data_IF_445913211136
#
_entry.id   IF_445913211136
#
_cell.length_a   1.000
_cell.length_b   1.000
_cell.length_c   1.000
_cell.angle_alpha   90.00
_cell.angle_beta   90.00
_cell.angle_gamma   90.00
#
_symmetry.space_group_name_H-M   'P 1'
#
loop_
_entity.id
_entity.type
_entity.pdbx_description
1 polymer ?
#
# COMPACT_ATOMS: atom_id res chain seq x y z
N UNK A 1 -39.50 51.35 -34.96
CA UNK A 1 -38.88 50.29 -35.40
C UNK A 1 -37.84 49.42 -35.43
N UNK A 2 -37.83 48.38 -33.90
CA UNK A 2 -36.48 48.39 -33.23
C UNK A 2 -36.56 46.14 -33.84
N UNK A 3 -35.14 45.99 -34.43
CA UNK A 3 -35.11 44.83 -34.79
C UNK A 3 -34.45 43.99 -32.73
N UNK A 4 -34.78 43.30 -32.62
CA UNK A 4 -34.44 42.23 -31.77
C UNK A 4 -33.18 41.48 -32.33
N UNK A 5 -32.04 41.30 -31.80
CA UNK A 5 -30.95 40.46 -32.05
C UNK A 5 -31.26 39.08 -31.07
N UNK A 6 -31.37 38.03 -31.90
CA UNK A 6 -31.78 36.59 -31.22
C UNK A 6 -30.09 36.17 -30.46
N UNK A 7 -30.10 35.94 -29.37
CA UNK A 7 -28.90 35.42 -29.01
C UNK A 7 -29.17 33.56 -29.45
N UNK A 8 -28.16 33.15 -30.01
CA UNK A 8 -27.65 31.76 -30.13
C UNK A 8 -27.30 31.23 -29.26
N UNK A 9 -28.22 30.39 -28.50
CA UNK A 9 -27.96 29.29 -27.42
C UNK A 9 -26.72 28.90 -28.48
N UNK A 10 -25.52 28.47 -27.45
CA UNK A 10 -23.98 27.41 -27.85
C UNK A 10 -24.66 26.02 -27.32
N UNK A 11 -24.86 25.14 -28.10
CA UNK A 11 -24.93 23.44 -27.88
C UNK A 11 -23.96 22.97 -27.48
N UNK A 12 -23.73 22.26 -26.37
CA UNK A 12 -23.49 21.61 -26.02
C UNK A 12 -22.22 20.64 -26.82
N UNK A 13 -20.77 21.07 -26.47
CA UNK A 13 -20.13 20.64 -27.35
C UNK A 13 -20.04 18.80 -27.17
N UNK A 14 -20.23 17.87 -28.11
CA UNK A 14 -20.14 16.48 -28.00
C UNK A 14 -18.78 16.38 -27.98
N UNK A 15 -18.64 15.59 -26.37
CA UNK A 15 -17.23 15.38 -26.53
C UNK A 15 -17.18 13.93 -27.65
N UNK A 16 -15.86 13.82 -28.56
CA UNK A 16 -15.90 13.11 -29.68
C UNK A 16 -15.69 11.93 -28.83
N UNK A 17 -15.66 10.71 -29.50
CA UNK A 17 -15.80 9.19 -28.80
C UNK A 17 -14.32 9.05 -28.38
N UNK A 18 -13.62 9.65 -29.42
CA UNK A 18 -12.09 9.76 -29.35
C UNK A 18 -11.33 10.47 -28.20
N UNK A 19 -11.96 11.25 -27.58
CA UNK A 19 -11.50 12.44 -26.70
C UNK A 19 -11.97 11.56 -25.01
N UNK A 20 -13.07 10.99 -25.23
CA UNK A 20 -13.55 9.78 -23.76
C UNK A 20 -12.47 8.89 -23.77
N UNK A 21 -12.23 7.86 -25.62
CA UNK A 21 -11.26 7.17 -25.13
C UNK A 21 -9.77 7.27 -24.49
N UNK A 22 -9.25 8.44 -25.06
CA UNK A 22 -8.13 9.30 -24.50
C UNK A 22 -8.27 9.33 -23.38
N UNK A 23 -9.06 9.97 -22.37
CA UNK A 23 -9.26 10.21 -21.44
C UNK A 23 -9.57 8.77 -20.66
N UNK A 24 -10.12 8.19 -21.15
CA UNK A 24 -9.83 6.70 -20.50
C UNK A 24 -8.87 6.07 -20.29
N UNK A 25 -7.80 6.26 -21.81
CA UNK A 25 -6.81 5.18 -21.63
C UNK A 25 -5.54 6.44 -20.99
N UNK A 26 -5.28 7.99 -20.93
CA UNK A 26 -4.80 8.50 -19.65
C UNK A 26 -5.07 8.22 -18.33
N UNK A 27 -6.36 7.97 -17.83
CA UNK A 27 -6.69 7.12 -16.74
C UNK A 27 -6.41 5.63 -16.33
N UNK A 28 -6.58 4.79 -17.34
CA UNK A 28 -5.71 3.53 -17.44
C UNK A 28 -4.07 3.51 -17.33
N UNK A 29 -3.63 4.54 -17.96
CA UNK A 29 -2.41 4.53 -17.88
C UNK A 29 -1.50 5.39 -16.70
N UNK A 30 -2.65 6.08 -15.74
CA UNK A 30 -1.72 6.58 -14.74
C UNK A 30 -2.53 5.36 -13.60
N UNK A 31 -2.88 4.51 -13.43
CA UNK A 31 -2.61 3.42 -12.89
C UNK A 31 -1.23 2.36 -12.53
N UNK A 32 -0.43 3.29 -11.89
CA UNK A 32 1.08 3.16 -11.36
C UNK A 32 1.29 2.33 -10.51
N UNK A 33 1.96 1.22 -10.33
CA UNK A 33 2.20 -0.11 -10.00
C UNK A 33 2.21 -0.43 -8.23
N UNK A 34 1.84 -1.38 -7.72
CA UNK A 34 1.74 -1.75 -6.08
C UNK A 34 3.11 -1.74 -5.88
N UNK A 35 3.55 -1.38 -4.29
CA UNK A 35 4.78 -2.08 -3.63
C UNK A 35 4.28 -2.59 -2.72
N UNK A 36 5.17 -3.76 -2.02
CA UNK A 36 4.89 -4.47 -0.92
C UNK A 36 4.23 -5.79 -1.48
N UNK A 37 4.15 -6.89 -0.40
CA UNK A 37 3.37 -7.85 -0.70
C UNK A 37 2.35 -7.15 -1.87
N UNK A 38 1.73 -7.86 -2.72
CA UNK A 38 0.39 -7.85 -3.47
C UNK A 38 -0.53 -7.95 -2.37
N UNK A 39 -1.63 -6.77 -2.35
CA UNK A 39 -2.94 -6.75 -1.87
C UNK A 39 -3.32 -7.83 -1.43
N UNK A 40 -3.77 -9.22 -2.02
CA UNK A 40 -4.27 -10.55 -1.41
C UNK A 40 -3.06 -11.22 -0.47
N UNK A 41 -1.91 -10.73 -0.32
CA UNK A 41 -0.85 -11.50 0.68
C UNK A 41 -0.91 -10.79 1.79
N UNK A 42 -1.27 -9.36 1.75
CA UNK A 42 -1.54 -8.74 2.92
C UNK A 42 -2.76 -8.63 4.17
N UNK A 43 -3.74 -9.21 3.04
CA UNK A 43 -5.38 -9.67 3.35
C UNK A 43 -4.95 -11.09 3.93
N UNK A 44 -4.36 -12.07 3.59
CA UNK A 44 -4.45 -12.93 3.96
C UNK A 44 -3.26 -13.72 5.33
N UNK A 45 -2.19 -12.62 5.76
CA UNK A 45 -1.61 -12.10 6.80
C UNK A 45 -2.65 -11.54 8.47
N UNK A 46 -3.82 -10.87 7.36
CA UNK A 46 -5.02 -10.24 8.77
C UNK A 46 -5.53 -11.82 8.59
N UNK A 47 -6.14 -12.38 7.96
CA UNK A 47 -6.95 -13.55 7.99
C UNK A 47 -5.97 -14.59 8.66
N UNK A 48 -4.99 -14.90 8.49
CA UNK A 48 -4.36 -16.31 9.51
C UNK A 48 -4.09 -15.81 10.76
N UNK A 49 -4.14 -14.51 11.47
CA UNK A 49 -4.33 -13.75 12.87
C UNK A 49 -5.17 -13.36 13.07
N UNK A 50 -6.16 -13.66 12.32
CA UNK A 50 -7.42 -13.07 12.72
C UNK A 50 -8.11 -13.36 14.13
N UNK A 51 -8.76 -15.04 14.26
CA UNK A 51 -9.30 -15.68 15.21
C UNK A 51 -8.64 -15.16 16.55
N UNK A 52 -7.34 -16.08 16.13
CA UNK A 52 -5.96 -16.45 17.19
C UNK A 52 -5.76 -15.11 17.59
N UNK A 53 -5.66 -14.08 16.92
CA UNK A 53 -4.75 -12.51 18.07
C UNK A 53 -5.64 -11.52 17.86
N UNK A 54 -5.93 -11.08 16.94
CA UNK A 54 -6.97 -9.68 16.27
C UNK A 54 -7.74 -9.80 17.40
N UNK A 55 -8.83 -11.05 16.41
CA UNK A 55 -10.56 -10.43 17.72
C UNK A 55 -10.10 -10.55 18.63
N UNK A 56 -9.29 -11.64 19.51
CA UNK A 56 -9.32 -11.54 21.07
C UNK A 56 -8.70 -9.94 21.92
N UNK A 57 -7.78 -9.55 21.00
CA UNK A 57 -7.33 -8.26 21.52
C UNK A 57 -8.37 -7.29 21.37
N UNK A 58 -9.04 -6.88 20.27
CA UNK A 58 -9.90 -5.78 20.39
C UNK A 58 -11.01 -6.61 20.94
N UNK A 59 -11.41 -8.04 21.21
CA UNK A 59 -12.70 -8.06 22.76
C UNK A 59 -12.08 -7.78 23.48
N UNK A 60 -10.84 -7.78 24.15
CA UNK A 60 -10.01 -7.26 24.99
C UNK A 60 -10.44 -5.83 25.38
N UNK A 61 -9.80 -4.60 24.71
CA UNK A 61 -9.98 -3.71 24.48
C UNK A 61 -11.81 -3.15 24.36
N UNK A 62 -12.44 -3.70 24.15
CA UNK A 62 -13.63 -3.38 23.24
C UNK A 62 -14.61 -4.50 23.84
N UNK A 63 -15.03 -5.32 24.78
CA UNK A 63 -15.17 -6.43 25.17
C UNK A 63 -17.01 -6.57 24.72
N UNK A 64 -17.49 -5.93 24.52
CA UNK A 64 -18.84 -5.43 24.35
C UNK A 64 -19.53 -5.07 22.99
N UNK A 65 -18.08 -5.94 22.08
CA UNK A 65 -18.28 -5.59 20.57
C UNK A 65 -19.20 -7.26 20.27
N UNK A 66 -20.21 -6.77 19.27
CA UNK A 66 -21.03 -7.84 18.31
C UNK A 66 -20.27 -8.25 17.46
N UNK A 67 -20.79 -9.77 16.98
CA UNK A 67 -20.32 -10.39 15.56
C UNK A 67 -20.23 -9.14 14.48
N UNK A 68 -21.49 -8.39 13.99
CA UNK A 68 -21.45 -7.54 13.33
C UNK A 68 -20.95 -6.33 13.24
N UNK A 69 -20.08 -5.82 14.08
CA UNK A 69 -19.30 -4.83 14.72
C UNK A 69 -17.54 -5.07 14.57
N UNK A 70 -17.46 -6.49 14.71
CA UNK A 70 -16.12 -7.34 14.58
C UNK A 70 -16.09 -7.35 12.90
N UNK A 71 -17.54 -8.05 12.35
CA UNK A 71 -16.76 -8.04 10.74
C UNK A 71 -16.83 -6.70 10.25
N UNK A 72 -17.48 -5.64 10.61
CA UNK A 72 -17.04 -4.18 9.77
C UNK A 72 -15.42 -4.03 10.72
N UNK A 73 -15.13 -4.20 11.83
CA UNK A 73 -13.49 -4.38 12.00
C UNK A 73 -12.85 -5.09 11.57
N UNK A 74 -12.60 -6.54 11.03
CA UNK A 74 -12.10 -6.49 9.90
C UNK A 74 -11.86 -5.87 8.79
N UNK A 75 -12.68 -5.77 8.14
CA UNK A 75 -13.13 -4.65 6.86
C UNK A 75 -11.68 -3.21 7.22
N UNK A 76 -11.96 -2.96 8.18
CA UNK A 76 -10.41 -1.94 8.69
C UNK A 76 -9.28 -2.23 9.17
N UNK A 77 -9.66 -3.39 9.65
CA UNK A 77 -7.77 -4.24 9.26
C UNK A 77 -7.45 -4.59 8.01
N UNK A 78 -8.42 -5.02 7.17
CA UNK A 78 -7.81 -5.06 5.56
C UNK A 78 -7.20 -3.55 4.98
N UNK A 79 -7.91 -2.50 5.32
CA UNK A 79 -7.60 -0.97 4.99
C UNK A 79 -6.36 -0.41 6.20
N UNK A 80 -6.56 -0.88 6.59
CA UNK A 80 -4.69 -0.73 7.87
C UNK A 80 -3.44 -1.20 6.89
N UNK A 81 -3.97 -2.50 6.44
CA UNK A 81 -3.17 -3.61 6.13
C UNK A 81 -2.42 -3.18 4.48
N UNK A 82 -3.09 -2.40 3.89
CA UNK A 82 -2.58 -1.98 2.16
C UNK A 82 -2.79 -0.36 2.14
N UNK A 83 -2.88 0.35 3.62
CA UNK A 83 -3.24 1.86 3.71
C UNK A 83 -1.61 2.52 2.68
N UNK A 84 -0.84 2.29 3.63
CA UNK A 84 1.01 2.18 3.34
C UNK A 84 1.35 2.20 1.81
N UNK A 85 0.32 1.75 1.28
CA UNK A 85 0.56 1.37 -0.38
C UNK A 85 -0.67 2.20 -1.62
N UNK A 86 -1.13 3.18 -0.38
CA UNK A 86 -2.44 3.82 -0.99
C UNK A 86 -1.65 4.65 -2.40
N UNK A 87 0.06 5.48 -2.03
CA UNK A 87 0.53 6.26 -3.35
C UNK A 87 0.78 5.52 -4.40
N UNK A 88 0.63 4.55 -4.88
CA UNK A 88 1.01 3.69 -5.47
C UNK A 88 -0.32 3.26 -6.68
N UNK A 89 -1.87 3.60 -5.83
CA UNK A 89 -2.75 3.58 -6.78
C UNK A 89 -3.21 4.95 -7.51
N UNK A 90 -3.74 4.83 -8.72
CA UNK A 90 -4.50 6.17 -9.18
C UNK A 90 -4.78 7.20 -8.10
N UNK A 91 -4.22 8.78 -8.63
CA UNK A 91 -4.66 9.89 -7.26
C UNK A 91 -3.89 9.46 -6.06
N UNK A 92 -3.23 8.87 -5.93
CA UNK A 92 -2.02 8.28 -4.95
C UNK A 92 -1.08 9.20 -4.66
N UNK A 93 -0.22 9.47 -3.47
CA UNK A 93 0.73 10.10 -3.75
C UNK A 93 2.08 9.16 -3.20
N UNK A 94 2.84 9.20 -4.22
CA UNK A 94 4.22 8.35 -3.91
C UNK A 94 4.67 8.41 -2.87
N UNK A 95 4.60 10.22 -2.45
CA UNK A 95 5.81 10.28 -1.35
C UNK A 95 4.91 10.33 -0.06
N UNK A 96 3.55 10.29 0.05
CA UNK A 96 3.13 9.53 1.50
C UNK A 96 3.49 8.04 1.67
N UNK A 97 3.55 7.22 0.32
CA UNK A 97 3.86 5.64 0.50
C UNK A 97 5.30 5.88 0.86
N UNK A 98 6.34 6.35 -0.02
CA UNK A 98 7.68 6.26 0.34
C UNK A 98 8.16 6.87 1.83
N UNK A 99 7.50 7.54 2.59
CA UNK A 99 7.08 8.19 4.04
C UNK A 99 7.19 7.16 4.69
N UNK A 100 6.16 6.35 4.79
CA UNK A 100 5.31 5.31 5.43
C UNK A 100 5.95 4.10 5.00
N UNK A 101 6.83 3.69 4.05
CA UNK A 101 8.17 3.00 4.00
C UNK A 101 9.27 3.21 4.36
N UNK A 102 10.06 4.25 4.71
CA UNK A 102 11.55 4.49 4.81
C UNK A 102 11.63 5.64 5.74
N UNK A 103 10.87 6.34 6.10
CA UNK A 103 10.95 7.63 7.29
C UNK A 103 9.84 7.35 8.07
N UNK A 104 10.49 6.67 9.57
CA UNK A 104 9.59 6.68 11.01
C UNK A 104 8.77 5.61 10.57
N UNK A 105 9.04 4.48 9.89
CA UNK A 105 7.81 3.25 9.77
C UNK A 105 7.31 3.28 11.04
N UNK A 106 7.79 2.78 11.78
CA UNK A 106 7.81 1.90 13.51
C UNK A 106 6.87 3.06 14.33
N UNK A 107 7.65 4.49 14.08
CA UNK A 107 7.22 5.29 15.00
C UNK A 107 5.32 5.79 14.40
N UNK A 108 5.09 5.42 12.73
CA UNK A 108 3.51 5.96 12.31
C UNK A 108 2.76 5.29 12.54
N UNK A 109 3.48 3.37 12.71
CA UNK A 109 2.02 2.43 12.85
C UNK A 109 2.41 2.73 14.67
N UNK A 110 2.71 2.83 15.76
CA UNK A 110 2.98 2.84 16.93
C UNK A 110 1.96 4.19 17.46
N UNK A 111 1.92 5.07 16.28
CA UNK A 111 1.12 6.26 16.47
C UNK A 111 -0.18 6.17 15.91
N UNK A 112 -0.95 5.00 14.98
CA UNK A 112 -1.65 4.53 14.71
C UNK A 112 -2.60 4.04 15.87
N UNK A 113 -1.94 3.10 16.57
CA UNK A 113 -2.01 1.94 18.04
C UNK A 113 -2.72 3.07 18.81
N UNK A 114 -1.50 3.97 19.03
CA UNK A 114 -1.81 4.57 20.56
C UNK A 114 -3.13 5.19 20.72
N UNK A 115 -3.28 6.27 19.47
CA UNK A 115 -4.24 7.06 18.98
C UNK A 115 -5.66 6.62 18.62
N UNK A 116 -5.63 5.20 18.38
CA UNK A 116 -7.03 4.74 18.31
C UNK A 116 -8.01 4.34 19.58
N UNK A 117 -9.38 5.60 19.47
CA UNK A 117 -10.19 5.05 20.24
C UNK A 117 -11.29 4.66 20.29
N UNK A 118 -11.65 4.11 18.74
CA UNK A 118 -12.57 2.93 18.75
C UNK A 118 -12.05 1.68 18.12
N UNK A 119 -13.26 0.55 17.89
CA UNK A 119 -13.05 -0.80 17.32
C UNK A 119 -12.30 -0.72 16.10
N UNK A 120 -12.99 0.34 15.26
CA UNK A 120 -12.36 0.32 14.12
C UNK A 120 -11.25 1.05 13.59
N UNK A 121 -11.04 2.22 14.31
CA UNK A 121 -9.96 2.57 14.51
C UNK A 121 -8.95 1.69 14.77
N UNK A 122 -8.54 0.88 15.76
CA UNK A 122 -8.11 0.00 16.77
C UNK A 122 -7.91 -1.32 15.88
N UNK A 123 -8.87 -1.86 15.02
CA UNK A 123 -8.33 -2.58 13.86
C UNK A 123 -7.92 -2.45 12.93
N UNK A 124 -8.01 -1.36 12.37
CA UNK A 124 -7.22 -0.04 11.31
C UNK A 124 -5.92 0.09 11.54
N UNK A 125 -5.49 0.38 12.97
CA UNK A 125 -4.24 0.18 13.39
C UNK A 125 -3.39 -1.38 13.81
N UNK A 126 -3.72 -2.03 13.98
CA UNK A 126 -3.48 -3.75 14.21
C UNK A 126 -3.11 -3.94 12.27
N UNK A 127 -4.44 -3.91 10.97
CA UNK A 127 -3.77 -3.63 10.02
C UNK A 127 -2.59 -3.48 9.62
N UNK A 128 -2.16 -1.67 9.88
CA UNK A 128 -0.99 -1.59 9.68
C UNK A 128 0.12 -1.60 10.18
N UNK A 129 -0.05 -2.32 11.38
CA UNK A 129 0.93 -3.35 11.93
C UNK A 129 1.41 -4.58 11.07
N UNK A 130 0.36 -5.75 10.69
CA UNK A 130 0.29 -6.47 9.59
C UNK A 130 1.11 -6.07 8.41
N UNK A 131 0.94 -4.95 7.95
CA UNK A 131 1.45 -4.51 6.95
C UNK A 131 3.00 -4.10 7.04
N UNK A 132 3.50 -3.79 8.41
CA UNK A 132 4.83 -3.50 8.79
C UNK A 132 5.88 -4.54 8.63
N UNK A 133 4.98 -5.86 9.72
CA UNK A 133 5.41 -6.76 9.97
C UNK A 133 5.93 -8.16 7.85
N UNK A 134 4.59 -7.83 7.51
CA UNK A 134 4.52 -8.28 6.16
C UNK A 134 5.83 -7.87 5.08
N UNK A 135 6.06 -6.00 5.01
CA UNK A 135 6.80 -5.61 4.09
C UNK A 135 8.66 -5.95 4.79
N UNK A 136 8.65 -5.93 5.99
CA UNK A 136 10.70 -5.82 6.73
C UNK A 136 10.31 -7.17 6.02
N UNK A 137 9.82 -8.51 6.39
CA UNK A 137 10.21 -9.77 5.90
C UNK A 137 10.16 -10.13 4.40
N UNK A 138 8.59 -9.69 3.90
CA UNK A 138 8.40 -9.99 2.35
C UNK A 138 9.35 -9.98 1.67
N UNK A 139 9.85 -8.48 1.89
CA UNK A 139 11.17 -7.88 0.78
C UNK A 139 12.51 -8.96 0.42
N UNK A 140 12.76 -8.71 2.09
CA UNK A 140 14.31 -9.16 2.29
C UNK A 140 14.47 -10.58 1.75
N UNK A 141 13.42 -10.93 2.52
CA UNK A 141 13.30 -12.85 2.52
C UNK A 141 12.58 -13.56 0.99
N UNK A 142 12.24 -12.98 0.49
CA UNK A 142 11.72 -13.28 -0.66
C UNK A 142 11.55 -12.43 -1.73
N UNK A 143 11.24 -11.20 -1.98
CA UNK A 143 11.19 -10.34 -3.58
C UNK A 143 12.30 -10.28 -3.92
N UNK A 144 13.40 -9.57 -3.29
CA UNK A 144 14.09 -8.94 -3.06
C UNK A 144 15.19 -10.50 -3.69
N UNK A 145 14.98 -11.46 -3.77
CA UNK A 145 16.18 -12.94 -3.96
C UNK A 145 15.55 -13.61 -4.79
N UNK A 146 14.02 -13.17 -4.99
CA UNK A 146 13.19 -13.77 -6.28
C UNK A 146 12.75 -13.21 -7.33
N UNK A 147 13.05 -12.04 -7.62
CA UNK A 147 13.79 -11.04 -8.75
C UNK A 147 14.66 -11.48 -9.65
N UNK A 148 15.50 -11.79 -8.78
CA UNK A 148 17.17 -12.48 -9.54
C UNK A 148 16.80 -13.45 -10.48
N UNK A 149 16.28 -14.26 -9.92
CA UNK A 149 16.12 -15.90 -9.99
C UNK A 149 14.85 -15.53 -11.44
N UNK A 150 13.76 -14.78 -11.09
CA UNK A 150 13.29 -14.63 -12.18
C UNK A 150 13.26 -14.07 -13.56
N UNK A 151 14.14 -13.05 -13.43
CA UNK A 151 14.81 -12.12 -14.26
C UNK A 151 16.36 -12.19 -14.41
N UNK A 152 16.81 -13.34 -14.81
CA UNK A 152 18.44 -13.18 -15.49
C UNK A 152 18.82 -11.71 -15.62
N UNK A 153 18.56 -11.64 -16.61
CA UNK A 153 19.19 -9.83 -17.07
C UNK A 153 19.25 -9.13 -15.76
N UNK A 154 18.69 -8.84 -14.86
CA UNK A 154 18.59 -7.64 -13.92
C UNK A 154 19.52 -8.65 -12.72
N UNK A 155 19.70 -10.12 -12.46
CA UNK A 155 20.57 -10.49 -11.32
C UNK A 155 22.19 -10.63 -12.05
N UNK A 156 22.55 -10.44 -13.89
CA UNK A 156 23.94 -10.16 -14.28
C UNK A 156 24.32 -8.45 -14.29
N UNK A 157 22.98 -7.18 -13.64
CA UNK A 157 23.40 -6.13 -13.50
C UNK A 157 23.48 -5.90 -12.09
N UNK A 158 22.62 -6.38 -11.08
CA UNK A 158 22.54 -5.81 -9.95
C UNK A 158 23.34 -7.12 -8.84
N UNK A 159 23.28 -7.98 -9.02
CA UNK A 159 23.65 -9.85 -8.49
C UNK A 159 22.48 -10.21 -7.86
N UNK A 160 22.50 -11.05 -6.97
CA UNK A 160 21.88 -12.09 -6.39
C UNK A 160 20.24 -11.17 -5.14
N UNK A 161 20.21 -9.94 -5.09
CA UNK A 161 19.23 -9.13 -4.69
C UNK A 161 19.45 -8.12 -5.67
N UNK A 162 18.06 -7.97 -5.79
CA UNK A 162 17.42 -6.73 -6.78
C UNK A 162 16.30 -6.04 -5.73
N UNK A 163 16.37 -5.12 -5.53
CA UNK A 163 15.34 -4.25 -4.73
C UNK A 163 14.61 -3.34 -5.59
N UNK A 164 13.50 -3.08 -4.75
CA UNK A 164 12.46 -2.43 -5.66
C UNK A 164 12.94 -1.11 -6.03
N UNK A 165 13.53 -0.09 -5.55
CA UNK A 165 14.98 0.68 -5.83
C UNK A 165 15.17 0.68 -7.27
N UNK A 166 16.15 -0.32 -7.34
CA UNK A 166 16.57 -1.10 -8.66
C UNK A 166 15.96 -1.59 -10.15
N UNK A 167 14.70 -2.24 -9.33
CA UNK A 167 13.82 -2.58 -10.37
C UNK A 167 12.11 -2.32 -9.70
N UNK A 168 11.30 -1.43 -9.94
CA UNK A 168 9.83 -1.33 -9.63
C UNK A 168 9.16 -2.33 -10.03
N UNK A 169 9.26 -2.52 -11.37
CA UNK A 169 8.36 -3.24 -12.69
C UNK A 169 8.70 -4.57 -11.99
N UNK A 170 9.97 -4.85 -12.13
CA UNK A 170 9.77 -6.51 -12.02
C UNK A 170 9.76 -7.24 -10.26
N UNK A 171 9.73 -6.01 -9.03
CA UNK A 171 9.14 -6.64 -8.02
C UNK A 171 7.78 -6.79 -8.05
N UNK A 172 7.02 -5.54 -8.49
CA UNK A 172 5.73 -6.04 -8.85
C UNK A 172 4.91 -6.86 -9.43
N UNK A 173 5.66 -7.21 -10.55
CA UNK A 173 5.25 -8.54 -11.24
C UNK A 173 5.50 -9.55 -10.44
N UNK A 174 6.84 -10.02 -9.59
CA UNK A 174 7.10 -10.97 -8.91
C UNK A 174 5.78 -11.00 -7.65
N UNK A 175 6.08 -10.41 -6.80
CA UNK A 175 4.77 -10.11 -6.11
C UNK A 175 3.55 -10.46 -6.23
N UNK A 176 2.83 -9.97 -7.68
CA UNK A 176 1.32 -9.94 -8.30
C UNK A 176 1.39 -11.63 -9.00
N UNK A 177 2.74 -12.10 -8.84
CA UNK A 177 3.28 -13.69 -9.39
C UNK A 177 2.79 -14.70 -8.49
N UNK A 178 3.16 -14.29 -7.23
CA UNK A 178 3.00 -14.88 -5.61
C UNK A 178 1.45 -14.92 -5.69
N UNK A 179 0.74 -13.50 -5.48
CA UNK A 179 -0.67 -13.96 -5.23
C UNK A 179 -1.49 -14.78 -6.30
N UNK A 180 -0.73 -15.01 -7.48
CA UNK A 180 -1.87 -15.70 -8.34
C UNK A 180 -1.27 -16.77 -8.09
N UNK A 181 -0.49 -17.37 -7.51
CA UNK A 181 -0.01 -18.73 -7.78
C UNK A 181 -0.72 -19.23 -6.56
N UNK A 182 -0.67 -18.44 -5.07
CA UNK A 182 -1.51 -18.73 -3.89
C UNK A 182 -3.08 -18.91 -4.34
N UNK A 183 -3.53 -17.89 -4.37
CA UNK A 183 -4.57 -17.89 -5.16
C UNK A 183 -4.81 -19.16 -6.17
N UNK A 184 -4.27 -19.50 -7.24
CA UNK A 184 -4.27 -20.81 -7.93
C UNK A 184 -4.47 -22.28 -7.02
N UNK A 185 -3.32 -21.99 -5.83
CA UNK A 185 -3.29 -23.38 -5.14
C UNK A 185 -4.16 -23.23 -3.92
N UNK A 186 -5.26 -22.42 -4.13
CA UNK A 186 -6.28 -22.06 -2.78
C UNK A 186 -5.68 -22.27 -1.45
N UNK A 187 -4.59 -21.70 -1.47
CA UNK A 187 -4.30 -21.47 -0.10
C UNK A 187 -4.56 -20.36 0.94
N UNK A 188 -4.64 -19.10 0.41
CA UNK A 188 -5.41 -17.67 0.65
C UNK A 188 -6.98 -18.02 1.51
N UNK A 189 -7.09 -17.90 2.90
CA UNK A 189 -8.31 -18.26 3.44
C UNK A 189 -9.45 -17.45 2.60
N UNK A 190 -10.53 -18.31 1.75
CA UNK A 190 -11.25 -18.10 0.53
C UNK A 190 -12.46 -17.43 1.64
N UNK A 191 -12.69 -17.57 2.94
CA UNK A 191 -14.06 -17.51 3.09
C UNK A 191 -14.45 -15.81 3.58
N UNK A 192 -13.35 -15.57 4.64
CA UNK A 192 -13.20 -13.82 4.66
C UNK A 192 -12.75 -13.00 3.95
N UNK A 193 -12.27 -13.23 3.03
CA UNK A 193 -11.99 -12.70 1.15
C UNK A 193 -13.17 -12.56 0.38
N UNK A 194 -14.39 -14.10 0.77
CA UNK A 194 -15.85 -13.82 -0.21
C UNK A 194 -16.58 -13.11 0.71
N UNK A 195 -16.42 -12.39 1.95
CA UNK A 195 -17.18 -11.80 2.89
C UNK A 195 -16.65 -10.41 2.38
N UNK A 196 -15.57 -9.98 2.04
CA UNK A 196 -15.41 -8.45 2.00
C UNK A 196 -14.42 -8.24 0.77
N UNK A 197 -14.81 -7.83 0.14
CA UNK A 197 -14.20 -7.59 -1.10
C UNK A 197 -13.89 -5.52 -1.31
N UNK A 198 -13.30 -5.75 -0.90
CA UNK A 198 -13.07 -4.34 -0.11
C UNK A 198 -12.07 -4.05 1.28
N UNK A 199 -12.17 -2.56 1.71
CA UNK A 199 -11.80 -2.02 2.79
C UNK A 199 -12.24 -0.86 3.20
N UNK A 200 -11.89 -0.48 4.48
CA UNK A 200 -12.73 0.07 5.60
C UNK A 200 -11.21 1.55 5.40
N UNK A 201 -11.42 2.64 5.99
CA UNK A 201 -9.83 3.32 5.87
C UNK A 201 -10.61 4.22 7.30
N UNK A 202 -9.86 4.46 8.81
CA UNK A 202 -10.07 5.50 9.56
C UNK A 202 -9.43 6.77 8.82
N UNK A 203 -9.46 7.17 8.10
CA UNK A 203 -9.26 8.74 7.77
C UNK A 203 -8.94 9.73 8.95
N UNK A 204 -9.42 9.79 9.98
CA UNK A 204 -9.68 10.65 11.10
C UNK A 204 -8.17 10.58 11.90
N UNK A 205 -7.89 9.16 12.08
CA UNK A 205 -7.27 8.03 12.88
C UNK A 205 -6.02 8.46 11.82
N UNK A 206 -5.98 8.21 10.65
CA UNK A 206 -4.79 8.25 10.04
C UNK A 206 -4.11 9.95 9.60
N UNK A 207 -5.08 10.39 9.71
CA UNK A 207 -4.83 12.14 9.44
C UNK A 207 -3.62 12.38 10.94
N UNK A 208 -4.00 12.11 11.83
CA UNK A 208 -3.59 12.96 13.13
C UNK A 208 -2.39 11.92 13.06
N UNK A 209 -1.85 10.76 13.03
CA UNK A 209 -0.91 9.17 13.38
C UNK A 209 -0.20 10.27 12.09
N UNK A 210 -0.20 10.73 11.49
CA UNK A 210 0.44 11.14 9.92
C UNK A 210 0.90 12.65 10.40
N UNK A 211 0.33 12.99 11.09
CA UNK A 211 0.43 14.70 11.31
C UNK A 211 2.06 14.74 12.15
N UNK A 212 1.20 14.05 13.57
CA UNK A 212 2.05 13.85 14.77
C UNK A 212 3.84 12.71 13.82
N UNK A 213 3.62 12.08 13.34
CA UNK A 213 5.04 11.32 12.75
C UNK A 213 5.60 12.34 11.49
N UNK A 214 4.92 12.80 11.25
CA UNK A 214 5.71 13.85 9.93
C UNK A 214 5.88 15.01 9.89
N UNK A 215 4.89 15.87 10.80
CA UNK A 215 4.71 17.26 11.19
C UNK A 215 4.07 18.28 9.34
N UNK A 216 3.38 16.90 8.95
CA UNK A 216 2.94 17.42 7.83
C UNK A 216 1.18 16.97 7.93
N UNK A 217 0.57 17.92 7.31
CA UNK A 217 -1.00 17.48 7.31
C UNK A 217 -1.23 16.71 6.01
N UNK A 218 -2.16 15.39 6.13
CA UNK A 218 -2.14 14.63 5.39
C UNK A 218 -2.88 15.12 4.09
N UNK A 219 -3.57 16.26 3.82
CA UNK A 219 -3.87 17.46 2.71
C UNK A 219 -2.95 17.40 2.24
N UNK A 220 -1.31 17.94 2.67
CA UNK A 220 -0.61 18.77 1.41
C UNK A 220 0.14 17.53 1.04
N UNK A 221 0.01 16.33 1.00
CA UNK A 221 0.65 15.23 0.28
C UNK A 221 -0.39 14.68 -1.04
N UNK A 222 -1.79 14.75 -0.58
CA UNK A 222 -2.16 14.32 -1.62
C UNK A 222 -3.12 15.67 -1.82
N UNK A 223 -3.55 15.12 -3.69
CA UNK A 223 -4.45 16.27 -4.32
C UNK A 223 -6.02 15.92 -3.87
N UNK A 224 -6.53 14.95 -3.13
CA UNK A 224 -7.84 14.44 -3.30
C UNK A 224 -7.65 13.35 -2.83
N UNK A 225 -7.34 13.08 -0.78
CA UNK A 225 -7.29 12.02 -0.62
C UNK A 225 -8.34 10.73 -0.55
N UNK A 226 -9.91 11.50 -0.76
CA UNK A 226 -11.17 10.37 -0.70
C UNK A 226 -10.95 9.99 -2.11
N UNK A 227 -10.77 10.18 -3.33
CA UNK A 227 -10.26 10.13 -4.58
C UNK A 227 -9.26 9.21 -4.85
N UNK A 228 -8.06 9.38 -4.26
CA UNK A 228 -7.55 7.88 -4.20
C UNK A 228 -7.68 6.69 -3.08
N UNK A 229 -8.25 7.15 -2.14
CA UNK A 229 -8.74 6.00 -1.71
C UNK A 229 -10.14 5.41 -2.20
N UNK A 230 -10.66 6.35 -2.65
CA UNK A 230 -12.05 5.57 -3.65
C UNK A 230 -11.69 4.81 -4.97
N UNK A 231 -10.28 5.46 -5.63
CA UNK A 231 -9.84 4.73 -7.10
C UNK A 231 -9.05 3.57 -6.43
N UNK A 232 -8.48 3.33 -5.11
CA UNK A 232 -7.91 2.04 -4.99
C UNK A 232 -8.89 1.36 -4.34
N UNK A 233 -9.89 1.25 -3.55
CA UNK A 233 -11.15 0.33 -3.22
C UNK A 233 -11.54 -0.10 -4.34
N UNK A 234 -11.79 0.78 -5.45
CA UNK A 234 -12.14 -0.05 -6.92
C UNK A 234 -11.44 -0.37 -7.96
N UNK A 235 -9.81 -0.45 -7.46
CA UNK A 235 -8.81 -1.24 -8.40
C UNK A 235 -8.72 -2.69 -7.60
N UNK A 236 -8.75 -2.63 -6.11
CA UNK A 236 -8.83 -4.39 -5.71
C UNK A 236 -10.54 -4.78 -6.22
N UNK A 237 -11.03 -4.07 -5.89
CA UNK A 237 -12.59 -4.72 -5.87
C UNK A 237 -13.47 -5.11 -7.14
N UNK A 238 -12.77 -4.49 -8.10
CA UNK A 238 -13.42 -4.66 -9.52
C UNK A 238 -12.48 -4.49 -10.64
N UNK A 239 -11.31 -3.81 -10.64
CA UNK A 239 -9.97 -3.65 -11.66
C UNK A 239 -9.39 -5.48 -11.95
N UNK A 240 -9.03 -5.50 -10.50
CA UNK A 240 -7.77 -6.47 -10.36
C UNK A 240 -8.42 -7.62 -10.90
N UNK A 241 -9.68 -7.77 -10.30
CA UNK A 241 -10.85 -8.81 -10.57
C UNK A 241 -10.73 -9.28 -12.16
N UNK A 242 -11.09 -8.65 -13.14
CA UNK A 242 -11.44 -7.92 -14.35
C UNK A 242 -10.18 -8.04 -15.29
N UNK A 243 -9.26 -7.64 -14.91
CA UNK A 243 -7.87 -8.06 -15.15
C UNK A 243 -7.40 -9.42 -15.04
N UNK A 244 -7.72 -10.01 -14.16
CA UNK A 244 -7.22 -11.65 -13.72
C UNK A 244 -8.23 -12.62 -14.44
N UNK A 245 -10.10 -12.11 -15.05
CA UNK A 245 -10.63 -12.74 -15.88
C UNK A 245 -10.05 -12.71 -17.36
N UNK A 246 -9.44 -11.70 -17.79
CA UNK A 246 -8.67 -11.15 -18.83
C UNK A 246 -7.85 -11.87 -19.27
N UNK A 247 -7.09 -11.91 -17.96
CA UNK A 247 -5.58 -12.64 -18.24
C UNK A 247 -5.74 -14.42 -18.18
N UNK A 248 -6.54 -14.95 -17.43
CA UNK A 248 -7.23 -15.91 -17.74
C UNK A 248 -7.48 -16.86 -19.49
N UNK A 249 -8.53 -15.75 -20.09
CA UNK A 249 -9.09 -16.06 -21.45
C UNK A 249 -7.99 -15.93 -22.18
N UNK A 250 -7.02 -14.25 -22.06
CA UNK A 250 -5.93 -14.32 -22.64
C UNK A 250 -4.69 -15.46 -23.14
N UNK A 251 -4.56 -16.23 -21.67
CA UNK A 251 -3.13 -16.86 -21.54
C UNK A 251 -3.57 -18.15 -21.09
N UNK A 252 -4.71 -18.52 -20.99
CA UNK A 252 -5.44 -19.94 -19.97
C UNK A 252 -4.10 -20.82 -20.46
N UNK A 253 -3.83 -21.24 -21.95
CA UNK A 253 -2.74 -22.24 -21.73
C UNK A 253 -1.50 -22.25 -21.69
N UNK A 254 -1.08 -20.85 -21.59
CA UNK A 254 0.46 -20.95 -20.93
C UNK A 254 0.15 -20.94 -19.37
N UNK A 255 -0.85 -20.40 -18.90
CA UNK A 255 -1.24 -20.47 -16.94
C UNK A 255 -1.14 -21.99 -17.09
N UNK A 256 -2.13 -22.78 -17.69
CA UNK A 256 -2.25 -24.14 -17.64
C UNK A 256 -0.93 -25.01 -17.34
N UNK A 257 -0.14 -24.54 -18.70
CA UNK A 257 1.26 -25.20 -18.74
C UNK A 257 2.12 -25.12 -17.55
N UNK A 258 1.94 -23.49 -17.09
CA UNK A 258 3.44 -23.39 -15.93
C UNK A 258 2.62 -23.89 -14.46
N UNK A 259 1.11 -23.95 -14.41
CA UNK A 259 0.39 -24.37 -13.19
C UNK A 259 -0.38 -25.69 -13.59
N UNK A 260 0.00 -27.20 -13.42
CA UNK A 260 -0.64 -28.31 -13.82
C UNK A 260 -1.97 -28.19 -13.05
N UNK A 261 -2.95 -28.28 -13.47
CA UNK A 261 -3.85 -28.95 -12.71
C UNK A 261 -4.88 -27.76 -12.58
N UNK A 262 -4.76 -26.43 -12.48
CA UNK A 262 -5.22 -25.06 -12.61
C UNK A 262 -6.51 -25.34 -13.24
N UNK A 263 -7.88 -24.97 -13.03
CA UNK A 263 -8.87 -24.36 -13.70
C UNK A 263 -9.06 -23.15 -13.45
N UNK A 264 -10.26 -22.96 -14.38
CA UNK A 264 -10.70 -21.34 -14.63
C UNK A 264 -11.47 -21.11 -13.24
N UNK A 265 -11.85 -22.02 -12.25
CA UNK A 265 -12.52 -21.51 -11.31
C UNK A 265 -11.60 -21.60 -10.29
N UNK A 266 -10.46 -22.33 -10.00
CA UNK A 266 -9.48 -21.46 -8.66
C UNK A 266 -8.84 -20.45 -9.34
N UNK A 267 -8.23 -20.49 -10.50
CA UNK A 267 -8.00 -19.01 -11.33
C UNK A 267 -8.48 -18.08 -10.62
N UNK A 268 -9.83 -17.88 -10.78
CA UNK A 268 -10.80 -16.92 -10.35
C UNK A 268 -11.75 -17.01 -9.30
N UNK A 269 -11.37 -17.95 -8.64
CA UNK A 269 -12.10 -18.37 -7.46
C UNK A 269 -12.53 -17.31 -6.51
N UNK A 270 -11.55 -16.49 -5.93
CA UNK A 270 -11.71 -15.71 -5.37
C UNK A 270 -11.99 -14.21 -5.56
N UNK A 271 -11.97 -14.36 -6.76
CA UNK A 271 -12.28 -13.17 -8.01
C UNK A 271 -14.15 -13.29 -8.16
N UNK A 272 -14.88 -14.29 -7.96
CA UNK A 272 -15.62 -14.42 -8.53
C UNK A 272 -16.99 -13.65 -7.65
N UNK A 273 -17.41 -13.01 -8.68
CA UNK A 273 -19.08 -12.33 -8.63
C UNK A 273 -20.12 -12.91 -7.35
N UNK A 274 -19.81 -14.44 -7.82
CA UNK A 274 -20.77 -15.44 -6.91
C UNK A 274 -21.01 -14.89 -5.71
N UNK A 275 -19.68 -14.76 -4.43
CA UNK A 275 -19.80 -14.51 -3.41
C UNK A 275 -20.04 -13.10 -2.92
N UNK A 276 -19.61 -12.12 -3.73
CA UNK A 276 -19.73 -10.78 -3.61
C UNK A 276 -21.07 -10.44 -3.70
N UNK A 277 -21.71 -11.07 -4.65
CA UNK A 277 -23.55 -10.99 -4.19
C UNK A 277 -24.19 -11.36 -3.39
N UNK A 278 -23.93 -12.29 -2.93
CA UNK A 278 -24.75 -13.28 -1.43
C UNK A 278 -24.39 -11.99 -0.41
N UNK A 279 -23.26 -11.56 -0.37
CA UNK A 279 -22.59 -10.37 0.37
C UNK A 279 -23.98 -9.16 0.18
N UNK A 280 -23.85 -8.63 -1.22
CA UNK A 280 -24.38 -7.58 -1.57
C UNK A 280 -25.83 -7.48 -2.64
N UNK A 281 -26.39 -8.39 -2.67
CA UNK A 281 -27.76 -8.76 -3.38
C UNK A 281 -28.17 -8.59 -4.57
N UNK A 282 -26.54 -8.47 -5.51
CA UNK A 282 -26.72 -8.64 -7.04
C UNK A 282 -26.36 -9.75 -7.74
N UNK A 283 -27.40 -9.72 -8.56
CA UNK A 283 -27.20 -10.98 -9.46
C UNK A 283 -26.10 -10.87 -10.49
N UNK A 284 -25.10 -12.54 -10.40
CA UNK A 284 -23.92 -12.83 -11.64
C UNK A 284 -24.56 -12.71 -12.98
N UNK A 285 -24.06 -11.90 -13.74
CA UNK A 285 -23.65 -11.60 -14.94
C UNK A 285 -22.44 -12.67 -16.08
N UNK A 286 -22.97 -13.35 -16.84
CA UNK A 286 -21.67 -14.18 -17.53
C UNK A 286 -21.01 -12.32 -18.56
N UNK A 287 -19.33 -12.74 -18.80
CA UNK A 287 -18.66 -11.47 -19.43
C UNK A 287 -19.48 -11.11 -20.56
N UNK A 288 -19.80 -9.71 -20.02
CA UNK A 288 -20.49 -8.97 -21.23
C UNK A 288 -19.65 -9.14 -22.30
N UNK A 289 -20.06 -8.98 -23.90
CA UNK A 289 -19.78 -8.36 -24.98
C UNK A 289 -18.28 -7.32 -24.86
N UNK A 290 -18.47 -6.32 -23.65
CA UNK A 290 -17.70 -5.19 -23.54
C UNK A 290 -15.88 -6.10 -23.02
N UNK A 291 -16.44 -7.37 -22.06
CA UNK A 291 -15.70 -7.56 -21.51
C UNK A 291 -14.67 -8.51 -22.26
N UNK A 292 -15.20 -9.36 -22.85
CA UNK A 292 -14.65 -10.14 -24.08
C UNK A 292 -13.87 -9.51 -25.12
N UNK A 293 -14.73 -7.98 -25.47
CA UNK A 293 -13.99 -6.99 -26.74
C UNK A 293 -12.99 -6.73 -25.85
N UNK A 294 -12.74 -6.16 -24.52
CA UNK A 294 -12.01 -5.78 -23.62
C UNK A 294 -10.41 -6.65 -23.53
N UNK A 295 -11.04 -7.79 -23.20
CA UNK A 295 -10.10 -8.93 -23.54
C UNK A 295 -9.31 -9.21 -24.81
N UNK A 296 -9.90 -9.13 -25.87
CA UNK A 296 -9.23 -9.00 -27.46
C UNK A 296 -8.92 -7.67 -27.52
N UNK A 297 -9.23 -6.49 -27.10
CA UNK A 297 -8.17 -5.13 -27.24
C UNK A 297 -6.80 -5.27 -26.82
N UNK A 298 -7.03 -5.83 -25.07
CA UNK A 298 -5.58 -6.59 -24.17
C UNK A 298 -4.72 -7.37 -25.12
N UNK A 299 -5.26 -8.15 -26.09
CA UNK A 299 -4.33 -8.31 -26.60
C UNK A 299 -3.73 -7.87 -28.02
N UNK A 300 -4.24 -6.53 -28.70
CA UNK A 300 -3.81 -5.39 -29.55
C UNK A 300 -3.11 -4.85 -28.54
N UNK A 301 -3.23 -4.32 -27.76
CA UNK A 301 -2.88 -2.93 -26.58
C UNK A 301 -1.06 -3.44 -26.57
N UNK A 302 -0.33 -2.85 -26.87
CA UNK A 302 1.35 -2.91 -26.45
C UNK A 302 1.38 -2.38 -24.76
N UNK A 303 1.84 -3.52 -24.59
CA UNK A 303 2.23 -3.70 -23.04
C UNK A 303 3.15 -2.33 -22.62
N UNK A 304 1.75 -1.64 -22.26
CA UNK A 304 2.58 -0.40 -22.07
C UNK A 304 2.02 0.29 -20.50
N UNK A 305 2.68 0.91 -19.72
CA UNK A 305 1.89 1.15 -18.25
C UNK A 305 1.31 0.16 -17.11
N UNK A 306 0.51 -0.04 -16.46
CA UNK A 306 0.11 -0.24 -15.68
C UNK A 306 -0.50 -2.04 -16.13
N UNK A 307 -0.09 -2.29 -17.27
CA UNK A 307 -0.41 -3.15 -18.10
C UNK A 307 0.85 -4.19 -17.83
N UNK A 308 1.44 -3.82 -17.03
CA UNK A 308 2.98 -4.24 -17.73
C UNK A 308 2.90 -5.36 -16.32
N UNK A 309 2.47 -5.59 -15.36
CA UNK A 309 2.19 -6.31 -14.29
C UNK A 309 1.69 -7.56 -14.68
N UNK A 310 0.97 -7.73 -15.70
CA UNK A 310 0.15 -8.92 -16.24
C UNK A 310 1.32 -9.69 -16.76
N UNK A 311 2.41 -9.68 -17.53
CA UNK A 311 3.63 -9.85 -17.90
C UNK A 311 4.72 -10.83 -16.72
N UNK A 312 4.01 -11.26 -15.69
CA UNK A 312 4.45 -11.88 -14.52
C UNK A 312 4.90 -12.86 -15.05
N UNK A 313 6.22 -13.30 -14.48
CA UNK A 313 6.83 -14.81 -14.39
C UNK A 313 6.55 -15.59 -13.44
N UNK A 314 5.82 -16.94 -13.65
CA UNK A 314 5.16 -17.27 -12.75
C UNK A 314 6.70 -17.96 -11.91
N UNK A 315 5.86 -18.13 -10.93
CA UNK A 315 7.22 -18.22 -10.13
C UNK A 315 7.77 -19.86 -9.68
N UNK A 316 9.02 -20.13 -9.86
CA UNK A 316 9.78 -21.26 -9.55
C UNK A 316 9.65 -21.74 -8.41
N UNK A 317 9.49 -23.74 -8.09
CA UNK A 317 9.58 -23.96 -6.74
C UNK A 317 10.10 -23.56 -6.06
N UNK A 318 11.90 -22.56 -6.42
CA UNK A 318 12.58 -22.42 -5.40
C UNK A 318 12.02 -21.13 -5.06
N UNK A 319 11.73 -19.69 -5.81
CA UNK A 319 11.00 -18.95 -5.59
C UNK A 319 9.74 -18.88 -4.55
N UNK A 320 9.18 -19.78 -5.13
CA UNK A 320 7.88 -20.39 -4.12
C UNK A 320 8.18 -20.55 -2.77
N UNK A 321 9.53 -21.31 -2.75
CA UNK A 321 9.74 -21.91 -1.20
C UNK A 321 10.34 -20.65 -0.31
N UNK A 322 10.29 -19.73 -0.70
CA UNK A 322 11.35 -18.38 -0.55
C UNK A 322 9.99 -17.62 -0.31
N UNK A 323 8.89 -17.71 -1.01
CA UNK A 323 7.24 -16.60 -0.42
C UNK A 323 7.16 -17.57 0.79
N UNK A 324 7.10 -18.53 0.92
CA UNK A 324 6.29 -19.53 2.08
C UNK A 324 7.12 -19.44 3.04
N UNK A 325 8.21 -19.23 2.96
CA UNK A 325 8.89 -19.30 4.21
C UNK A 325 8.82 -17.56 4.85
N UNK A 326 8.98 -16.63 4.19
CA UNK A 326 8.78 -15.23 4.33
C UNK A 326 7.33 -15.09 4.58
N UNK A 327 6.61 -16.01 3.99
CA UNK A 327 5.07 -15.38 4.53
C UNK A 327 4.93 -15.58 6.24
N UNK A 328 5.49 -17.27 6.29
CA UNK A 328 5.49 -17.89 7.74
C UNK A 328 6.07 -16.67 8.73
N UNK A 329 7.72 -16.26 8.23
CA UNK A 329 8.17 -15.30 9.39
C UNK A 329 7.17 -13.89 9.49
N UNK A 330 6.82 -13.34 8.28
CA UNK A 330 5.42 -12.23 8.65
C UNK A 330 4.46 -12.86 9.26
N UNK A 331 4.01 -13.65 9.85
CA UNK A 331 2.77 -14.17 10.68
C UNK A 331 3.50 -13.97 11.85
N UNK A 332 4.66 -14.87 12.03
CA UNK A 332 5.77 -15.09 13.76
C UNK A 332 5.63 -14.27 14.05
N UNK A 333 6.47 -13.04 13.22
CA UNK A 333 6.43 -11.69 13.98
C UNK A 333 5.32 -10.10 14.00
N UNK A 334 3.92 -11.22 13.33
CA UNK A 334 2.94 -9.92 13.44
C UNK A 334 2.44 -10.45 15.00
N UNK A 335 1.82 -11.65 15.13
CA UNK A 335 1.78 -12.78 15.97
C UNK A 335 2.47 -11.95 17.61
N UNK A 336 3.80 -11.82 17.20
CA UNK A 336 4.58 -11.62 18.09
C UNK A 336 4.22 -9.88 19.12
N UNK A 337 4.44 -9.28 17.90
CA UNK A 337 3.93 -8.01 18.13
C UNK A 337 2.46 -7.77 18.90
N UNK A 338 1.36 -8.51 18.23
CA UNK A 338 0.30 -8.54 18.90
C UNK A 338 0.17 -8.70 20.43
N UNK A 339 1.20 -9.94 20.68
CA UNK A 339 1.22 -10.19 21.79
C UNK A 339 1.95 -9.58 23.01
N UNK A 340 2.62 -8.45 22.35
CA UNK A 340 3.24 -7.84 23.41
C UNK A 340 2.38 -6.45 23.26
N UNK A 341 1.56 -6.06 22.40
CA UNK A 341 0.70 -5.03 23.01
C UNK A 341 -0.50 -5.79 24.02
N UNK A 342 -0.90 -6.94 23.73
CA UNK A 342 -1.96 -7.84 24.75
C UNK A 342 -1.17 -7.55 25.98
N UNK A 343 0.34 -8.00 26.35
CA UNK A 343 0.68 -8.26 27.30
C UNK A 343 0.99 -6.45 27.89
N UNK A 344 1.68 -5.66 27.40
CA UNK A 344 2.56 -4.47 27.78
C UNK A 344 1.02 -3.17 27.58
N UNK A 345 0.27 -3.27 26.46
CA UNK A 345 -0.31 -2.31 25.97
C UNK A 345 0.62 -0.94 25.51
N UNK A 346 1.77 -1.66 24.86
CA UNK A 346 2.93 -0.83 24.18
C UNK A 346 3.78 -2.14 23.30
N UNK A 347 3.96 -1.40 21.92
CA UNK A 347 4.95 -2.25 21.24
C UNK A 347 5.89 -1.03 20.79
N UNK A 348 7.38 -1.50 20.44
CA UNK A 348 8.23 -1.33 20.62
C UNK A 348 8.81 -1.17 18.93
N UNK A 349 7.98 -0.68 17.67
CA UNK A 349 8.83 -0.87 16.19
C UNK A 349 9.81 -0.17 16.40
N UNK A 350 10.75 -0.86 15.42
CA UNK A 350 12.09 0.05 14.93
C UNK A 350 11.33 0.90 13.32
N UNK A 351 13.04 1.78 13.39
CA UNK A 351 12.00 2.98 12.06
C UNK A 351 12.90 1.89 11.02
N UNK A 352 12.45 0.77 10.63
CA UNK A 352 13.15 0.09 9.47
C UNK A 352 12.72 0.65 8.04
N UNK A 353 13.58 0.40 7.10
CA UNK A 353 13.43 0.64 5.66
C UNK A 353 12.28 -0.85 5.15
N UNK A 354 11.33 -0.93 5.22
CA UNK A 354 10.84 -2.18 4.44
C UNK A 354 11.08 -2.90 3.22
N UNK A 355 11.98 -2.03 2.34
CA UNK A 355 12.47 -3.04 1.47
C UNK A 355 14.00 -3.78 2.09
N UNK A 356 14.05 -3.66 2.52
CA UNK A 356 15.99 -4.18 3.49
C UNK A 356 15.57 -4.81 4.67
N UNK A 357 14.44 -4.47 5.41
CA UNK A 357 14.18 -5.01 7.20
C UNK A 357 15.64 -4.20 8.24
N UNK A 358 15.66 -3.28 7.80
CA UNK A 358 16.89 -2.60 8.63
C UNK A 358 16.49 -1.23 8.58
N UNK A 359 16.92 -0.63 9.68
CA UNK A 359 16.94 0.46 9.92
C UNK A 359 17.58 1.65 8.95
N UNK A 360 16.87 2.59 8.49
CA UNK A 360 17.41 3.60 7.32
C UNK A 360 18.63 4.07 7.91
N UNK A 361 19.53 4.03 6.97
CA UNK A 361 20.82 5.05 6.72
C UNK A 361 20.87 5.61 5.58
N UNK A 362 22.12 7.17 5.62
CA UNK A 362 21.63 7.57 4.71
C UNK A 362 23.21 7.02 3.59
N UNK A 363 22.66 6.67 2.54
CA UNK A 363 24.01 6.43 1.14
C UNK A 363 23.23 4.72 1.33
N UNK A 364 22.44 4.02 2.39
CA UNK A 364 22.35 2.85 1.88
C UNK A 364 20.87 2.67 0.67
N UNK A 365 20.21 3.21 0.67
CA UNK A 365 18.93 3.10 -0.14
C UNK A 365 18.43 4.30 -0.47
N UNK A 366 18.95 4.69 -2.14
CA UNK A 366 18.44 6.05 -2.75
C UNK A 366 17.03 6.49 -2.74
N UNK A 367 16.31 5.78 -2.42
CA UNK A 367 14.93 6.16 -2.67
C UNK A 367 14.29 6.40 -1.21
N UNK A 368 15.12 6.23 -0.25
CA UNK A 368 14.67 6.57 1.41
C UNK A 368 15.84 7.80 1.23
N UNK A 369 16.59 8.30 0.82
CA UNK A 369 17.34 9.43 0.71
C UNK A 369 17.04 10.40 0.16
N UNK A 370 16.22 9.93 -0.84
CA UNK A 370 15.66 10.99 -1.34
C UNK A 370 14.01 11.22 -1.12
N UNK A 371 13.81 10.70 0.16
CA UNK A 371 12.26 10.55 0.79
C UNK A 371 13.04 11.07 1.83
N UNK A 372 13.58 11.32 2.63
CA UNK A 372 14.19 12.21 3.45
C UNK A 372 14.47 13.59 3.32
N UNK A 373 15.01 13.76 2.01
CA UNK A 373 15.55 15.01 1.55
C UNK A 373 13.82 15.61 0.47
N UNK A 374 12.97 15.16 0.31
CA UNK A 374 11.52 15.50 0.29
C UNK A 374 11.02 16.17 1.02
N UNK A 375 11.21 15.51 2.37
CA UNK A 375 10.32 15.39 3.27
C UNK A 375 10.86 17.21 3.87
N UNK A 376 12.23 17.18 4.34
CA UNK A 376 12.98 18.20 4.45
C UNK A 376 12.63 19.22 3.69
N UNK A 377 12.64 19.21 2.56
CA UNK A 377 12.47 20.28 1.84
C UNK A 377 11.13 21.24 1.72
N UNK A 378 10.09 19.73 2.03
CA UNK A 378 8.26 20.37 2.58
C UNK A 378 8.34 21.26 4.22
N UNK A 379 8.91 20.39 4.72
CA UNK A 379 9.67 21.31 5.81
C UNK A 379 9.93 22.34 6.41
N UNK A 380 11.01 22.52 5.11
CA UNK A 380 11.72 24.11 5.47
C UNK A 380 10.87 24.88 4.16
N UNK A 381 10.15 25.01 3.30
CA UNK A 381 8.95 25.75 2.65
C UNK A 381 7.91 26.01 3.54
N UNK A 382 7.35 25.21 4.81
CA UNK A 382 6.48 26.13 6.01
C UNK A 382 7.48 26.37 7.04
N UNK A 383 8.44 26.34 6.66
CA UNK A 383 9.96 27.26 7.74
C UNK A 383 9.68 26.71 9.03
N UNK A 384 9.79 25.67 9.03
CA UNK A 384 9.75 24.28 10.19
C UNK A 384 8.59 24.67 11.11
N UNK A 385 7.43 25.17 11.25
CA UNK A 385 6.63 25.79 11.75
C UNK A 385 5.91 25.22 12.42
N UNK A 386 5.71 23.55 11.97
CA UNK A 386 4.78 22.52 12.81
C UNK A 386 6.21 21.66 13.34
N UNK A 387 7.06 21.67 13.48
CA UNK A 387 8.33 20.39 13.38
C UNK A 387 8.44 19.82 14.83
N UNK A 388 7.56 18.81 14.99
CA UNK A 388 8.46 18.18 16.05
C UNK A 388 9.22 18.13 17.15
N UNK A 389 9.55 18.22 18.01
CA UNK A 389 11.12 17.74 18.65
C UNK A 389 11.42 16.02 18.33
N UNK A 390 10.99 15.14 18.12
CA UNK A 390 10.53 13.90 17.65
C UNK A 390 11.42 13.72 16.00
N UNK A 391 10.68 14.51 15.49
CA UNK A 391 11.26 14.17 13.57
C UNK A 391 12.01 15.29 13.70
N UNK A 392 12.36 16.48 14.18
CA UNK A 392 13.39 17.47 14.54
C UNK A 392 15.06 16.11 15.11
N UNK A 393 14.54 15.40 15.73
CA UNK A 393 16.17 14.41 16.09
C UNK A 393 16.16 13.90 14.92
N UNK A 394 15.42 13.42 14.26
CA UNK A 394 15.36 11.95 13.12
C UNK A 394 16.31 12.51 12.30
N UNK A 395 16.17 13.46 11.56
CA UNK A 395 16.18 14.58 10.70
C UNK A 395 17.85 15.02 10.60
N UNK A 396 18.01 15.65 11.82
CA UNK A 396 19.51 15.91 12.51
C UNK A 396 20.44 14.56 12.19
N UNK A 397 19.34 13.52 13.19
CA UNK A 397 20.62 12.60 13.31
C UNK A 397 20.86 11.34 11.85
N UNK A 398 20.01 11.61 11.29
CA UNK A 398 19.91 11.34 9.60
C UNK A 398 21.27 11.81 8.90
N UNK A 399 21.16 12.86 8.69
CA UNK A 399 21.72 14.30 8.32
C UNK A 399 22.91 14.39 9.14
N UNK A 400 23.54 13.57 10.31
CA UNK A 400 24.63 14.02 11.24
C UNK A 400 25.75 14.06 10.82
N UNK A 401 26.30 13.12 9.55
CA UNK A 401 27.61 13.11 8.94
C UNK A 401 27.39 13.81 7.23
N UNK A 402 27.67 15.17 7.21
CA UNK A 402 27.37 16.12 5.93
C UNK A 402 28.45 14.75 4.45
N UNK A 403 29.31 14.21 5.15
CA UNK A 403 29.77 13.44 4.54
C UNK A 403 29.49 12.46 3.81
N UNK A 404 28.56 11.56 4.70
CA UNK A 404 27.77 10.77 3.97
C UNK A 404 27.37 10.28 2.49
N UNK A 405 27.51 9.18 1.85
CA UNK A 405 26.82 9.33 0.38
C UNK A 405 25.69 9.18 0.18
N UNK A 406 24.31 9.83 0.66
CA UNK A 406 23.35 9.95 0.39
C UNK A 406 23.06 10.52 -0.91
N UNK A 407 21.94 10.29 -1.89
CA UNK A 407 22.07 10.24 -2.71
C UNK A 407 20.82 11.41 -2.72
N UNK A 408 21.38 12.49 -3.52
CA UNK A 408 20.36 13.07 -3.76
C UNK A 408 19.72 13.33 -5.65
N UNK A 409 18.59 13.13 -5.87
CA UNK A 409 18.76 12.67 -6.91
C UNK A 409 19.37 13.20 -8.59
N UNK A 410 19.87 14.15 -8.52
CA UNK A 410 20.55 14.78 -9.69
C UNK A 410 21.90 15.69 -9.53
N UNK A 411 22.36 15.85 -8.53
CA UNK A 411 23.72 16.41 -9.32
C UNK A 411 24.13 17.10 -7.54
N UNK A 412 25.86 17.77 -7.87
CA UNK A 412 26.19 18.60 -6.77
C UNK A 412 25.26 19.29 -5.91
N UNK A 413 24.50 20.26 -6.54
CA UNK A 413 24.01 21.18 -6.22
C UNK A 413 22.32 21.05 -5.47
N UNK A 414 21.68 19.74 -5.78
CA UNK A 414 20.90 18.75 -4.75
C UNK A 414 21.44 19.17 -3.27
N UNK A 415 22.99 18.18 -3.18
CA UNK A 415 23.64 17.98 -2.44
C UNK A 415 23.46 19.45 -1.26
N UNK A 416 23.77 20.72 -2.15
CA UNK A 416 24.39 21.75 -1.25
C UNK A 416 22.98 22.24 -0.98
N UNK A 417 21.62 22.00 -1.60
CA UNK A 417 20.67 22.35 -1.14
C UNK A 417 20.00 21.60 0.42
N UNK A 418 20.21 20.38 0.33
CA UNK A 418 19.83 19.62 1.50
C UNK A 418 20.85 20.31 2.59
N UNK A 419 22.21 20.28 2.38
CA UNK A 419 23.11 20.73 3.36
C UNK A 419 22.15 22.04 4.15
N UNK A 420 21.76 23.44 3.28
CA UNK A 420 21.70 24.51 3.50
C UNK A 420 20.45 24.23 4.52
N UNK A 421 19.48 23.17 4.35
CA UNK A 421 18.51 23.23 4.32
C UNK A 421 18.63 22.10 6.10
N UNK A 422 19.45 21.56 6.11
CA UNK A 422 19.98 20.83 7.34
C UNK A 422 20.25 21.89 8.61
N UNK A 423 20.75 22.83 7.71
CA UNK A 423 21.86 24.09 8.82
C UNK A 423 20.56 25.15 9.26
N UNK A 424 19.37 25.28 7.94
CA UNK A 424 18.27 26.12 8.49
C UNK A 424 17.41 25.31 9.48
N UNK A 425 17.30 23.70 9.72
CA UNK A 425 16.99 23.12 10.44
C UNK A 425 17.23 23.46 12.04
N UNK A 426 18.72 23.43 11.75
CA UNK A 426 19.17 23.42 13.16
C UNK A 426 18.97 24.80 14.02
N UNK A 427 19.24 25.87 13.07
CA UNK A 427 18.44 27.09 13.17
C UNK A 427 17.03 27.12 14.11
N UNK A 428 16.34 26.33 13.23
CA UNK A 428 15.18 26.48 13.63
C UNK A 428 14.80 26.16 15.10
N UNK A 429 13.36 26.95 15.63
CA UNK A 429 12.66 26.31 17.06
C UNK A 429 11.63 25.50 17.09
N UNK A 430 12.09 24.36 17.59
CA UNK A 430 10.71 23.22 17.30
C UNK A 430 9.11 23.88 17.99
N UNK A 431 8.38 23.28 17.37
CA UNK A 431 6.96 23.89 18.05
C UNK A 431 6.74 22.92 20.05
N UNK A 432 6.17 23.67 20.54
CA UNK A 432 6.20 22.89 21.53
C UNK A 432 5.67 21.93 21.64
N UNK A 433 5.73 20.68 22.47
CA UNK A 433 5.15 19.39 22.57
C UNK A 433 3.59 19.10 22.66
N UNK A 434 2.97 19.01 21.92
CA UNK A 434 1.46 18.89 22.22
C UNK A 434 1.32 18.09 24.01
N UNK A 435 0.31 19.18 24.22
CA UNK A 435 0.02 18.60 25.86
C UNK A 435 -0.40 17.48 26.23
N UNK A 436 -0.21 16.51 26.95
CA UNK A 436 -0.81 15.69 27.03
C UNK A 436 -2.00 15.35 27.48
N UNK A 437 -3.01 14.20 26.38
CA UNK A 437 -4.12 14.34 26.54
C UNK A 437 -4.62 13.90 27.81
N UNK A 438 -5.82 14.53 28.34
CA UNK A 438 -6.16 14.39 29.72
C UNK A 438 -5.98 13.06 29.62
N UNK A 439 -6.02 12.61 31.18
CA UNK A 439 -6.57 11.02 31.39
C UNK A 439 -7.97 10.87 31.26
N UNK A 440 -7.94 9.61 31.09
CA UNK A 440 -9.52 9.43 30.94
C UNK A 440 -9.98 8.98 32.18
N UNK A 441 -11.00 10.27 32.01
CA UNK A 441 -12.23 10.30 32.99
C UNK A 441 -12.31 8.70 33.67
N UNK A 442 -11.89 8.66 35.15
CA UNK A 442 -12.71 7.52 36.14
C UNK A 442 -13.59 7.83 36.05
N UNK A 443 -14.30 6.76 35.51
CA UNK A 443 -16.11 6.49 35.91
C UNK A 443 -15.90 5.83 37.22
N UNK A 444 -15.95 6.81 38.09
CA UNK A 444 -16.74 6.14 39.47
C UNK A 444 -17.98 5.36 39.62
N UNK A 445 -17.69 4.52 39.94
CA UNK A 445 -18.96 3.09 40.19
C UNK A 445 -20.30 4.06 40.53
#
# INVERSE_FOLDING_TARGET
MMRMRNAAEKSPRDLRPRTLLWALFLLLAAATACQGYSVLTHEAIIDSAWDDAIRPLLLQRFPNSTPEELKVAHSYAYGGCVIQDLGYYPFGSHFFSDLVHYVRTGDFVQALIRDSQDLNEYAFALGALAHYAADNEGHRLAVNLSVPILYPKLRRKYGDVVTYDQNPGAHLKTEFGFDVLEVAKGRYAADSYHDFIGFQVSKPLLEKAFEETYSLELKSVFSDFDLAVGTYRRSVSEAIPAATRAAWQAKKDQIQKDIPGITKDKFLYHISRATYKKAWAEKYKEPSFREKLLAFLFRLIPKIGPFRVFEFRTPTPETEKLFESSFSESVTQYEHFLHEEKGSGRIELANDNFDTGTITKPGEYPLADKTYADLLDKLDQGHFAQLSPELRHTLLDYYSDPNAPFATQKSKQDRAKVLKQVDDLKAATPAPAPAPAPAPASKSR
#
